data_IF_550131212949
#
_entry.id   IF_550131212949
#
_cell.length_a   1.000
_cell.length_b   1.000
_cell.length_c   1.000
_cell.angle_alpha   90.00
_cell.angle_beta   90.00
_cell.angle_gamma   90.00
#
_symmetry.space_group_name_H-M   'P 1'
#
loop_
_entity.id
_entity.type
_entity.pdbx_description
1 polymer ?
#
# COMPACT_ATOMS: atom_id res chain seq x y z
N UNK A 1 8.82 -13.67 -3.28
CA UNK A 1 7.69 -13.32 -2.81
C UNK A 1 6.68 -12.48 -3.69
N UNK A 2 5.51 -12.86 -4.20
CA UNK A 2 4.35 -12.01 -4.61
C UNK A 2 3.88 -10.87 -4.16
N UNK A 3 2.55 -9.94 -4.67
CA UNK A 3 2.37 -9.27 -4.15
C UNK A 3 1.09 -9.42 -3.32
N UNK A 4 0.33 -10.52 -3.52
CA UNK A 4 -0.67 -11.35 -2.45
C UNK A 4 -0.12 -12.10 -1.53
N UNK A 5 1.07 -12.43 -1.51
CA UNK A 5 2.00 -13.08 -0.64
C UNK A 5 2.44 -11.90 0.77
N UNK A 6 2.67 -10.79 0.06
CA UNK A 6 3.24 -10.08 0.65
C UNK A 6 2.00 -9.19 1.55
N UNK A 7 0.83 -8.65 1.00
CA UNK A 7 -0.29 -8.68 1.64
C UNK A 7 -0.77 -9.42 2.44
N UNK A 8 -0.61 -10.54 2.76
CA UNK A 8 -0.99 -12.05 3.29
C UNK A 8 0.18 -11.79 4.83
N UNK A 9 1.26 -11.40 4.61
CA UNK A 9 2.54 -11.12 5.86
C UNK A 9 1.99 -10.51 6.26
N UNK A 10 1.65 -9.60 5.76
CA UNK A 10 1.04 -8.07 6.48
C UNK A 10 0.19 -8.25 7.57
N UNK A 11 -1.17 -8.51 6.76
CA UNK A 11 -2.11 -9.11 7.61
C UNK A 11 -2.52 -9.74 8.28
N UNK A 12 -1.45 -10.97 8.67
CA UNK A 12 -0.94 -12.11 9.58
C UNK A 12 -0.27 -11.53 10.84
N UNK A 13 0.83 -10.13 10.03
CA UNK A 13 1.73 -9.76 11.39
C UNK A 13 0.18 -8.51 12.30
N UNK A 14 -0.36 -8.11 11.54
CA UNK A 14 -1.48 -7.03 11.77
C UNK A 14 -2.34 -8.24 12.86
N UNK A 15 -3.18 -9.06 12.48
CA UNK A 15 -3.70 -9.95 13.02
C UNK A 15 -3.31 -10.05 14.56
N UNK A 16 -1.67 -10.87 14.75
CA UNK A 16 -1.41 -10.90 15.45
C UNK A 16 -0.86 -9.81 16.71
N UNK A 17 -0.54 -8.79 16.38
CA UNK A 17 -0.87 -7.68 17.04
C UNK A 17 -1.61 -6.80 17.31
N UNK A 18 -3.14 -7.16 16.82
CA UNK A 18 -4.66 -6.69 17.54
C UNK A 18 -5.01 -5.17 16.67
N UNK A 19 -4.60 -5.09 15.40
CA UNK A 19 -4.17 -3.66 15.17
C UNK A 19 -4.86 -3.59 13.54
N UNK A 20 -5.71 -4.78 12.81
CA UNK A 20 -6.12 -4.77 11.56
C UNK A 20 -7.29 -3.14 11.75
N UNK A 21 -7.13 -2.72 10.56
CA UNK A 21 -8.18 -1.80 10.45
C UNK A 21 -9.39 -2.28 10.64
N UNK A 22 -9.92 -0.93 11.13
CA UNK A 22 -11.70 -1.11 11.32
C UNK A 22 -12.42 -0.92 10.41
N UNK A 23 -12.35 0.24 8.85
CA UNK A 23 -13.26 0.00 8.21
C UNK A 23 -12.41 0.69 6.71
N UNK A 24 -12.81 0.85 5.95
CA UNK A 24 -12.08 1.66 4.30
C UNK A 24 -11.84 3.19 4.83
N UNK A 25 -12.65 3.62 5.65
CA UNK A 25 -12.47 5.42 5.45
C UNK A 25 -11.45 5.83 6.57
N UNK A 26 -10.76 4.21 6.91
CA UNK A 26 -9.84 4.88 8.49
C UNK A 26 -8.17 4.19 7.07
N UNK A 27 -8.33 3.52 6.38
CA UNK A 27 -7.42 3.37 5.60
C UNK A 27 -7.12 4.30 4.58
N UNK A 28 -8.26 4.79 4.16
CA UNK A 28 -8.09 6.13 2.95
C UNK A 28 -7.36 7.04 3.75
N UNK A 29 -7.64 7.59 5.03
CA UNK A 29 -7.16 8.63 5.62
C UNK A 29 -5.52 8.06 5.87
N UNK A 30 -5.69 7.04 6.64
CA UNK A 30 -3.95 7.02 6.48
C UNK A 30 -3.23 6.93 5.34
N UNK A 31 -3.82 6.00 3.86
CA UNK A 31 -3.17 6.27 3.02
C UNK A 31 -2.87 7.73 2.58
N UNK A 32 -3.93 8.86 2.57
CA UNK A 32 -3.78 10.33 1.96
C UNK A 32 -2.50 10.86 3.53
N UNK A 33 -2.33 10.55 4.29
CA UNK A 33 -1.08 10.98 5.25
C UNK A 33 0.38 9.78 4.90
N UNK A 34 0.26 9.18 4.31
CA UNK A 34 1.51 8.63 3.51
C UNK A 34 1.97 9.22 2.41
N UNK A 35 0.79 9.51 1.71
CA UNK A 35 1.20 10.13 0.73
C UNK A 35 1.47 11.67 0.55
N UNK A 36 0.95 12.30 1.62
CA UNK A 36 1.73 13.16 2.26
C UNK A 36 3.32 13.12 2.62
N UNK A 37 3.68 12.19 3.52
CA UNK A 37 4.72 11.98 3.58
C UNK A 37 5.68 11.98 2.99
N UNK A 38 5.29 11.40 1.67
CA UNK A 38 6.26 11.12 0.28
C UNK A 38 6.63 12.63 -0.24
N UNK A 39 5.47 13.53 -0.34
CA UNK A 39 5.29 14.30 -0.59
C UNK A 39 6.27 15.27 0.58
N UNK A 40 6.77 15.10 1.76
CA UNK A 40 7.09 16.36 2.45
C UNK A 40 9.06 15.32 2.16
N UNK A 41 8.74 14.30 2.04
CA UNK A 41 10.10 13.71 1.87
C UNK A 41 10.83 14.15 0.51
N UNK A 42 10.17 14.58 -0.43
CA UNK A 42 11.01 15.34 -1.83
C UNK A 42 11.02 16.65 -1.30
N UNK A 43 9.91 17.37 -0.64
CA UNK A 43 10.43 19.16 -0.43
C UNK A 43 11.51 19.15 0.72
N UNK A 44 11.22 18.15 1.61
CA UNK A 44 13.03 18.35 2.69
C UNK A 44 13.72 17.88 2.05
N UNK A 45 14.16 17.23 1.23
CA UNK A 45 15.10 16.44 0.74
C UNK A 45 15.60 15.42 1.44
N UNK A 46 14.69 14.77 2.46
CA UNK A 46 15.32 13.46 3.02
C UNK A 46 16.34 12.82 2.07
N UNK A 47 16.81 12.13 3.05
CA UNK A 47 17.31 11.07 2.71
C UNK A 47 16.86 9.44 1.90
N UNK A 48 17.54 8.89 0.85
CA UNK A 48 17.41 8.05 0.29
C UNK A 48 16.20 6.67 1.31
N UNK A 49 16.99 6.48 2.41
CA UNK A 49 16.28 5.56 3.23
C UNK A 49 15.03 6.12 3.41
N UNK A 50 14.91 7.91 4.51
CA UNK A 50 13.46 8.08 4.54
C UNK A 50 12.43 8.08 3.58
N UNK A 51 13.11 8.86 2.34
CA UNK A 51 12.53 8.43 0.93
C UNK A 51 11.66 6.74 0.65
N UNK A 52 12.38 6.16 0.50
CA UNK A 52 11.97 4.66 0.53
C UNK A 52 11.14 3.75 1.36
N UNK A 53 11.52 4.22 2.78
CA UNK A 53 10.07 4.07 3.76
C UNK A 53 8.45 4.38 3.36
N UNK A 54 8.38 5.84 3.27
CA UNK A 54 7.55 6.82 2.68
C UNK A 54 6.71 6.36 1.86
N UNK A 55 7.50 5.58 0.82
CA UNK A 55 6.55 4.73 -0.61
C UNK A 55 6.55 3.62 0.03
N UNK A 56 7.38 2.81 0.93
CA UNK A 56 6.60 1.64 1.60
C UNK A 56 5.70 1.73 2.26
N UNK A 57 5.04 3.03 3.16
CA UNK A 57 3.91 2.99 3.92
C UNK A 57 2.85 3.00 2.88
N UNK A 58 3.41 4.05 2.10
CA UNK A 58 1.78 3.92 0.58
C UNK A 58 1.86 2.80 0.49
N UNK A 59 2.19 1.32 0.00
CA UNK A 59 1.87 -0.05 -0.16
C UNK A 59 1.33 -0.91 1.14
N UNK A 60 2.03 -0.48 1.89
CA UNK A 60 1.51 -0.94 3.40
C UNK A 60 -0.10 -0.44 3.11
N UNK A 61 -0.57 1.10 3.49
CA UNK A 61 -1.83 1.44 3.43
C UNK A 61 -2.94 0.61 2.19
N UNK A 62 -2.40 0.83 0.70
CA UNK A 62 -3.23 -0.01 -0.33
C UNK A 62 -2.95 -1.46 -0.46
N UNK A 63 -2.09 -2.22 0.45
CA UNK A 63 -3.15 -3.47 0.83
C UNK A 63 -3.32 -3.80 1.81
N UNK A 64 -4.18 -2.69 2.94
CA UNK A 64 -4.99 -3.28 3.67
C UNK A 64 -6.00 -2.78 2.89
N UNK A 65 -6.03 -2.02 2.23
CA UNK A 65 -7.48 -1.42 1.16
C UNK A 65 -7.96 -2.77 0.49
N UNK A 66 -6.68 -3.62 -0.27
CA UNK A 66 -7.13 -4.68 -0.90
C UNK A 66 -7.50 -5.67 -0.31
N UNK A 67 -7.32 -6.11 0.82
CA UNK A 67 -7.26 -6.94 1.73
C UNK A 67 -8.59 -6.64 2.47
N UNK A 68 -9.05 -5.65 2.23
CA UNK A 68 -10.71 -5.36 2.85
C UNK A 68 -11.63 -5.93 1.75
N UNK A 69 -11.34 -5.29 0.60
CA UNK A 69 -11.93 -5.28 -0.57
C UNK A 69 -11.68 -6.32 -1.74
N UNK A 70 -11.09 -7.52 -0.67
CA UNK A 70 -10.88 -8.81 -1.65
C UNK A 70 -9.92 -8.59 -2.91
N UNK A 71 -9.41 -7.95 -2.93
CA UNK A 71 -8.68 -7.50 -4.34
C UNK A 71 -6.80 -8.29 -4.41
N UNK A 72 -6.62 -8.93 -5.59
CA UNK A 72 -5.49 -9.53 -5.74
C UNK A 72 -5.33 -8.17 -7.09
N UNK A 73 -3.92 -7.32 -6.20
CA UNK A 73 -3.86 -6.29 -6.88
C UNK A 73 -2.92 -6.75 -7.92
N UNK A 74 -2.06 -7.71 -8.11
CA UNK A 74 -0.82 -8.18 -8.56
C UNK A 74 -1.92 -8.51 -10.18
N UNK A 75 -3.16 -9.33 -9.89
CA UNK A 75 -3.87 -9.79 -10.98
C UNK A 75 -4.44 -8.46 -11.73
N UNK A 76 -4.85 -7.13 -11.05
CA UNK A 76 -5.51 -6.30 -11.22
C UNK A 76 -4.24 -5.40 -12.13
N UNK A 77 -3.34 -5.39 -11.97
CA UNK A 77 -2.24 -4.74 -12.77
C UNK A 77 -1.57 -5.12 -13.71
N UNK A 78 -1.65 -6.65 -14.00
CA UNK A 78 -1.56 -7.22 -14.62
C UNK A 78 -2.55 -6.83 -15.86
N UNK A 79 -4.09 -7.02 -15.32
CA UNK A 79 -5.00 -6.62 -16.41
C UNK A 79 -4.86 -5.54 -17.13
N UNK A 80 -4.78 -4.46 -16.44
CA UNK A 80 -4.61 -3.31 -16.24
C UNK A 80 -3.11 -2.68 -17.48
N UNK A 81 -1.85 -3.42 -17.16
CA UNK A 81 -0.49 -3.68 -18.20
C UNK A 81 -0.99 -3.69 -19.41
N UNK A 82 -1.45 -5.06 -19.98
CA UNK A 82 -2.09 -5.67 -20.69
C UNK A 82 -3.10 -4.45 -21.96
N UNK A 83 -3.94 -3.91 -21.10
CA UNK A 83 -5.14 -3.31 -21.79
C UNK A 83 -4.04 -2.20 -22.00
N UNK A 84 -3.00 -1.37 -21.56
CA UNK A 84 -2.43 0.05 -21.98
C UNK A 84 -1.73 -0.14 -22.89
N UNK A 85 -1.20 -1.03 -23.04
CA UNK A 85 -0.28 -1.85 -24.35
C UNK A 85 -1.11 -2.13 -25.44
N UNK A 86 -2.28 -2.16 -25.57
CA UNK A 86 -3.49 -2.66 -26.96
C UNK A 86 -3.75 -0.24 -26.81
N UNK A 87 -3.77 -0.04 -26.31
CA UNK A 87 -3.89 1.88 -26.60
C UNK A 87 -3.23 2.47 -27.39
#
# INVERSE_FOLDING_TARGET
MNLEELKNQQIEQMTTKGCLPKDEQEVILHLVEEVGEVCEAIREHQDKEDFENEIADVLWQLNKLCWLHKINLEEVFIKKLEKNEKR
#
